data_IF_036309471691
#
_entry.id   IF_036309471691
#
_cell.length_a   1.000
_cell.length_b   1.000
_cell.length_c   1.000
_cell.angle_alpha   90.00
_cell.angle_beta   90.00
_cell.angle_gamma   90.00
#
_symmetry.space_group_name_H-M   'P 1'
#
loop_
_entity.id
_entity.type
_entity.pdbx_description
1 polymer ?
#
# COMPACT_ATOMS: atom_id res chain seq x y z
N UNK A 1 1.03 6.96 5.18
CA UNK A 1 1.98 6.55 5.92
C UNK A 1 2.86 5.74 5.45
N UNK A 2 2.72 4.56 4.01
CA UNK A 2 3.63 4.13 3.36
C UNK A 2 5.10 5.02 2.47
N UNK A 3 4.53 5.66 1.96
CA UNK A 3 5.09 6.55 1.28
C UNK A 3 6.58 7.09 2.77
N UNK A 4 6.13 7.70 3.91
CA UNK A 4 7.24 7.78 4.74
C UNK A 4 7.98 6.71 5.27
N UNK A 5 7.51 5.15 5.24
CA UNK A 5 7.86 3.88 5.53
C UNK A 5 8.82 3.87 4.50
N UNK A 6 8.59 3.89 3.21
CA UNK A 6 9.44 3.77 1.78
C UNK A 6 10.67 4.61 1.95
N UNK A 7 10.61 5.98 2.35
CA UNK A 7 12.02 6.85 2.80
C UNK A 7 12.56 6.19 3.30
N UNK A 8 12.36 5.59 4.48
CA UNK A 8 12.81 4.76 6.05
C UNK A 8 14.04 4.00 4.88
N UNK A 9 13.21 2.82 4.53
CA UNK A 9 13.66 1.78 3.58
C UNK A 9 14.59 2.01 2.23
N UNK A 10 14.40 3.05 1.80
CA UNK A 10 15.31 3.66 0.91
C UNK A 10 16.79 3.95 1.33
N UNK A 11 16.37 4.77 2.43
CA UNK A 11 17.85 4.92 3.69
C UNK A 11 18.65 3.69 3.92
N UNK A 12 17.79 2.76 4.46
CA UNK A 12 18.58 1.42 5.16
C UNK A 12 17.27 0.13 4.07
N UNK A 13 17.67 -0.27 2.65
CA UNK A 13 17.61 -0.91 2.23
C UNK A 13 17.50 -2.75 2.89
N UNK A 14 18.69 -2.63 3.19
CA UNK A 14 18.82 -4.32 4.24
C UNK A 14 18.24 -4.28 4.94
N UNK A 15 17.49 -3.90 5.72
CA UNK A 15 16.42 -3.70 6.52
C UNK A 15 15.06 -5.24 5.69
N UNK A 16 15.01 -4.60 4.94
CA UNK A 16 14.25 -5.13 4.08
C UNK A 16 14.03 -7.01 4.16
N UNK A 17 15.20 -7.65 3.89
CA UNK A 17 14.73 -9.11 4.69
C UNK A 17 15.17 -9.18 6.06
N UNK A 18 14.77 -8.32 6.67
CA UNK A 18 14.74 -8.58 7.99
C UNK A 18 12.96 -8.31 8.88
N UNK A 19 12.00 -8.24 7.83
CA UNK A 19 10.60 -7.99 8.64
C UNK A 19 9.85 -8.69 7.00
N UNK A 20 9.04 -8.75 7.77
CA UNK A 20 7.43 -9.03 6.88
C UNK A 20 6.38 -7.76 6.86
N UNK A 21 6.15 -7.49 5.29
CA UNK A 21 5.32 -5.94 5.25
C UNK A 21 3.98 -6.74 5.14
N UNK A 22 3.09 -6.35 6.17
CA UNK A 22 1.77 -6.00 5.53
C UNK A 22 1.00 -5.07 5.51
N UNK A 23 0.23 -4.92 4.37
CA UNK A 23 -0.27 -4.00 4.36
C UNK A 23 -1.64 -4.24 3.54
N UNK A 24 -2.76 -3.19 3.33
CA UNK A 24 -4.19 -3.43 3.43
C UNK A 24 -4.83 -2.61 1.83
N UNK A 25 -6.13 -2.94 0.47
CA UNK A 25 -6.66 -1.89 0.26
C UNK A 25 -8.06 -2.46 0.47
N UNK A 26 -8.73 -1.53 -0.45
CA UNK A 26 -10.48 -1.77 -0.33
C UNK A 26 -10.81 -0.56 0.42
N UNK A 27 -10.71 0.22 1.34
CA UNK A 27 -11.24 1.17 1.39
C UNK A 27 -10.99 3.08 0.71
N UNK A 28 -11.71 3.25 0.13
CA UNK A 28 -11.93 4.71 -0.05
C UNK A 28 -12.16 5.55 0.84
N UNK A 29 -11.28 6.73 1.33
CA UNK A 29 -11.89 7.71 1.76
C UNK A 29 -11.88 8.53 1.20
N UNK A 30 -12.34 10.03 1.67
CA UNK A 30 -12.62 11.28 1.28
C UNK A 30 -11.17 12.07 1.43
N UNK A 31 -10.29 11.50 1.53
CA UNK A 31 -9.10 12.31 1.30
C UNK A 31 -8.25 12.07 -0.29
N UNK A 32 -9.16 11.99 -0.62
CA UNK A 32 -9.31 11.63 -2.51
C UNK A 32 -10.25 12.67 -3.24
N UNK A 33 -10.32 13.40 -3.38
CA UNK A 33 -11.57 14.00 -4.21
C UNK A 33 -12.40 13.21 -4.96
N UNK A 34 -11.72 12.45 -6.12
CA UNK A 34 -12.78 11.64 -6.42
C UNK A 34 -13.69 10.41 -5.24
N UNK A 35 -13.81 10.58 -4.66
CA UNK A 35 -14.52 9.62 -3.37
C UNK A 35 -15.58 10.90 -2.34
N UNK A 36 -16.27 11.32 -3.04
CA UNK A 36 -17.47 11.99 -2.68
C UNK A 36 -18.25 11.67 -0.85
N UNK A 37 -17.98 10.32 -1.04
CA UNK A 37 -18.34 9.48 0.55
C UNK A 37 -17.31 8.80 0.97
N UNK A 38 -17.60 8.09 1.90
CA UNK A 38 -16.33 6.85 2.36
C UNK A 38 -17.26 6.10 2.07
N UNK A 39 -16.20 4.65 1.11
CA UNK A 39 -16.84 3.24 1.10
C UNK A 39 -15.84 2.50 0.41
N UNK A 40 -16.20 1.27 -0.27
CA UNK A 40 -15.55 0.06 -0.38
C UNK A 40 -15.39 0.07 -1.71
N UNK A 41 -13.84 -0.42 -2.31
CA UNK A 41 -13.67 -0.64 -3.59
C UNK A 41 -12.95 -2.18 -4.06
N UNK A 42 -13.01 -3.19 -3.67
CA UNK A 42 -12.97 -4.49 -3.88
C UNK A 42 -12.84 -4.67 -5.15
N UNK A 43 -13.29 -4.12 -6.40
CA UNK A 43 -13.02 -4.49 -7.70
C UNK A 43 -11.23 -5.11 -7.78
N UNK A 44 -11.27 -5.65 -9.07
CA UNK A 44 -10.09 -6.69 -8.96
C UNK A 44 -9.19 -5.19 -9.56
N UNK A 45 -9.84 -4.51 -10.36
CA UNK A 45 -8.21 -3.37 -11.04
C UNK A 45 -7.78 -2.72 -9.95
N UNK A 46 -9.27 -2.27 -9.05
CA UNK A 46 -8.75 -1.57 -8.12
C UNK A 46 -7.52 -2.21 -6.83
N UNK A 47 -7.75 -4.00 -6.81
CA UNK A 47 -7.00 -4.19 -5.72
C UNK A 47 -5.56 -4.10 -6.64
N UNK A 48 -5.74 -4.26 -7.76
CA UNK A 48 -3.45 -4.51 -8.88
C UNK A 48 -3.52 -3.35 -7.96
N UNK A 49 -4.12 -2.51 -8.66
CA UNK A 49 -3.66 -1.19 -8.49
C UNK A 49 -3.21 -0.86 -7.38
N UNK A 50 -3.95 -0.66 -6.50
CA UNK A 50 -3.95 -0.65 -4.67
C UNK A 50 -2.18 -1.16 -4.02
N UNK A 51 -2.21 -2.34 -4.89
CA UNK A 51 -0.88 -3.38 -3.97
C UNK A 51 -0.22 -2.60 -5.36
N UNK A 52 0.60 -2.36 -6.16
CA UNK A 52 1.13 -1.90 -7.07
C UNK A 52 1.96 -0.32 -6.36
N UNK A 53 0.64 0.36 -6.26
CA UNK A 53 1.01 1.45 -5.73
C UNK A 53 1.53 1.29 -4.36
N UNK A 54 1.30 0.25 -3.09
CA UNK A 54 1.38 0.02 -1.96
C UNK A 54 3.33 -0.25 -2.26
N UNK A 55 3.96 -1.38 -3.14
CA UNK A 55 4.87 -1.55 -3.56
C UNK A 55 6.03 -0.26 -3.82
N UNK A 56 5.16 0.38 -5.31
CA UNK A 56 6.35 1.93 -4.75
C UNK A 56 6.19 2.69 -4.02
N UNK A 57 5.52 2.66 -3.23
CA UNK A 57 5.57 3.79 -1.92
C UNK A 57 6.40 2.99 -0.37
N UNK A 58 6.51 1.76 -0.53
CA UNK A 58 7.41 1.31 0.26
C UNK A 58 8.55 0.71 0.03
N UNK A 59 8.85 1.11 -0.91
CA UNK A 59 9.80 1.36 -1.97
C UNK A 59 10.81 -0.65 -1.90
N UNK A 60 9.71 -1.43 -2.66
CA UNK A 60 9.90 -2.67 -2.15
C UNK A 60 9.79 -3.62 -3.34
N UNK A 61 9.80 -4.34 -3.96
CA UNK A 61 9.45 -5.53 -4.95
C UNK A 61 8.28 -6.37 -5.04
N UNK A 62 8.13 -7.20 -3.33
CA UNK A 62 7.33 -7.75 -2.94
C UNK A 62 6.51 -7.18 -1.84
N UNK A 63 4.97 -7.61 -1.49
CA UNK A 63 4.16 -7.53 -0.13
C UNK A 63 4.32 -8.87 0.56
N UNK A 64 4.85 -9.30 1.81
CA UNK A 64 4.56 -10.68 2.56
C UNK A 64 3.06 -11.01 2.56
N UNK A 65 1.89 -10.16 2.66
CA UNK A 65 0.56 -10.65 2.79
C UNK A 65 0.10 -8.99 2.44
N UNK A 66 -1.29 -9.00 1.31
CA UNK A 66 -1.92 -8.17 1.43
C UNK A 66 -3.56 -8.58 1.63
N UNK A 67 -3.67 -7.60 2.49
CA UNK A 67 -5.55 -7.47 2.94
C UNK A 67 -6.42 -7.04 2.06
N UNK A 68 -7.81 -7.60 2.41
CA UNK A 68 -8.79 -6.79 1.78
C UNK A 68 -8.84 -6.16 3.16
N UNK A 69 -9.55 -4.79 3.21
CA UNK A 69 -9.95 -4.10 4.70
C UNK A 69 -11.40 -3.96 4.28
#
# INVERSE_FOLDING_TARGET
>A
CEAAFGEAMKLAPHLREKMQIVTKCGIATTAKEENALGHYITDRAHIIASAEQSLKLLATDHLDLLLIH
#
